data_IF_331324923634
#
_entry.id   IF_331324923634
#
_cell.length_a   1.000
_cell.length_b   1.000
_cell.length_c   1.000
_cell.angle_alpha   90.00
_cell.angle_beta   90.00
_cell.angle_gamma   90.00
#
_symmetry.space_group_name_H-M   'P 1'
#
loop_
_entity.id
_entity.type
_entity.pdbx_description
1 polymer ?
#
# COMPACT_ATOMS: atom_id res chain seq x y z
N UNK A 1 19.02 -21.20 48.20
CA UNK A 1 18.60 -21.62 46.57
C UNK A 1 17.41 -20.95 46.36
N UNK A 2 17.65 -19.28 45.83
CA UNK A 2 17.08 -18.24 45.87
C UNK A 2 15.91 -18.76 43.68
N UNK A 3 14.94 -19.27 43.86
CA UNK A 3 14.32 -19.19 42.12
C UNK A 3 14.43 -17.74 41.93
N UNK A 4 14.78 -17.26 41.09
CA UNK A 4 14.33 -15.76 40.70
C UNK A 4 13.20 -16.25 39.86
N UNK A 5 11.77 -16.01 40.25
CA UNK A 5 10.75 -15.86 39.35
C UNK A 5 10.91 -14.57 38.18
N UNK A 6 11.18 -14.86 36.71
CA UNK A 6 11.00 -14.37 35.84
C UNK A 6 9.98 -13.49 35.86
N UNK A 7 10.17 -11.99 35.97
CA UNK A 7 8.85 -10.98 35.84
C UNK A 7 8.28 -10.66 34.19
N UNK A 8 7.45 -11.90 34.54
CA UNK A 8 6.47 -11.90 33.10
C UNK A 8 6.37 -10.39 31.90
N UNK A 9 6.42 -10.19 30.78
CA UNK A 9 6.42 -8.86 30.44
C UNK A 9 5.47 -8.44 30.52
N UNK A 10 4.97 -7.00 30.88
CA UNK A 10 3.91 -6.35 30.81
C UNK A 10 3.22 -6.77 29.50
N UNK A 11 2.06 -5.99 29.39
CA UNK A 11 1.11 -5.80 28.11
C UNK A 11 1.56 -5.36 27.26
N UNK A 12 2.24 -3.71 27.93
CA UNK A 12 2.73 -2.84 26.78
C UNK A 12 4.22 -3.15 25.97
N UNK A 13 4.72 -4.40 26.95
CA UNK A 13 5.89 -4.45 26.30
C UNK A 13 6.10 -5.23 25.71
N UNK A 14 5.03 -6.47 25.40
CA UNK A 14 4.85 -7.26 24.61
C UNK A 14 4.41 -6.59 23.40
N UNK A 15 3.32 -5.91 23.48
CA UNK A 15 2.86 -4.82 22.32
C UNK A 15 3.78 -4.18 21.64
N UNK A 16 4.65 -3.35 21.99
CA UNK A 16 6.10 -2.64 21.52
C UNK A 16 6.61 -3.76 21.12
N UNK A 17 7.04 -4.94 21.45
CA UNK A 17 8.08 -5.58 20.98
C UNK A 17 7.92 -6.19 19.54
N UNK A 18 6.83 -6.35 19.52
CA UNK A 18 5.62 -6.84 18.34
C UNK A 18 5.90 -5.54 17.39
N UNK A 19 5.31 -4.81 17.36
CA UNK A 19 5.32 -3.75 16.42
C UNK A 19 6.69 -3.37 16.14
N UNK A 20 7.83 -3.57 16.58
CA UNK A 20 9.70 -3.36 16.51
C UNK A 20 9.56 -4.34 15.41
N UNK A 21 9.26 -6.02 16.07
CA UNK A 21 9.82 -7.24 14.71
C UNK A 21 8.74 -6.70 13.93
N UNK A 22 7.67 -6.07 13.47
CA UNK A 22 6.82 -5.98 12.20
C UNK A 22 7.67 -4.89 11.26
N UNK A 23 7.88 -3.71 12.32
CA UNK A 23 8.80 -2.45 11.47
C UNK A 23 10.06 -3.13 11.42
N UNK A 24 10.89 -3.86 11.75
CA UNK A 24 12.19 -4.31 11.20
C UNK A 24 11.62 -4.84 10.21
N UNK A 25 11.24 -5.85 9.63
CA UNK A 25 10.59 -6.47 8.33
C UNK A 25 10.05 -5.50 7.44
N UNK A 26 9.24 -4.70 7.76
CA UNK A 26 8.72 -4.05 6.59
C UNK A 26 10.23 -3.13 6.50
N UNK A 27 11.17 -2.65 6.77
CA UNK A 27 11.93 -2.12 6.89
C UNK A 27 12.66 -2.31 6.24
N UNK A 28 13.11 -3.65 6.27
CA UNK A 28 14.35 -4.60 5.63
C UNK A 28 13.51 -4.52 4.02
N UNK A 29 12.29 -5.21 3.87
CA UNK A 29 12.21 -5.24 2.60
C UNK A 29 11.62 -4.08 1.25
N UNK A 30 11.15 -2.92 2.47
CA UNK A 30 10.69 -1.52 1.65
C UNK A 30 12.00 -0.49 1.52
N UNK A 31 13.26 -0.25 1.27
CA UNK A 31 14.14 0.19 2.02
C UNK A 31 13.90 1.69 0.61
N UNK A 32 13.83 3.34 1.18
CA UNK A 32 13.24 4.40 0.75
C UNK A 32 11.96 4.46 0.85
N UNK A 33 11.35 4.27 1.25
CA UNK A 33 9.62 3.85 1.01
C UNK A 33 9.36 4.28 2.78
N UNK A 34 9.31 6.08 3.07
CA UNK A 34 9.10 5.97 4.10
C UNK A 34 7.51 6.87 4.36
N UNK A 35 6.67 7.32 3.54
CA UNK A 35 5.51 7.06 3.66
C UNK A 35 4.82 5.84 4.26
N UNK A 36 4.98 4.82 2.98
CA UNK A 36 5.03 3.72 3.75
C UNK A 36 5.14 3.07 4.90
N UNK A 37 6.27 2.80 5.53
CA UNK A 37 6.69 2.76 6.58
C UNK A 37 5.91 3.70 7.44
N UNK A 38 5.51 4.78 7.94
CA UNK A 38 5.23 5.73 8.39
C UNK A 38 3.32 5.33 8.52
N UNK A 39 2.64 4.95 7.17
CA UNK A 39 1.37 4.46 7.53
C UNK A 39 1.19 2.85 8.06
N UNK A 40 1.94 2.45 7.94
CA UNK A 40 2.09 0.79 8.72
C UNK A 40 2.20 0.96 9.87
N UNK A 41 3.49 1.63 10.50
CA UNK A 41 3.95 1.76 12.10
C UNK A 41 2.51 2.54 13.14
N UNK A 42 1.63 3.57 12.36
CA UNK A 42 0.72 3.93 12.41
C UNK A 42 -0.12 3.19 13.08
N UNK A 43 -0.78 2.13 11.81
CA UNK A 43 -1.56 1.12 12.07
C UNK A 43 -1.40 0.01 12.71
N UNK A 44 -0.21 -0.22 12.90
CA UNK A 44 0.08 -1.54 13.52
C UNK A 44 0.34 -1.07 14.97
N UNK A 45 0.57 -0.15 15.60
CA UNK A 45 0.44 0.71 16.80
C UNK A 45 -1.05 0.65 17.18
N UNK A 46 -1.93 0.78 16.77
CA UNK A 46 -3.34 1.09 17.00
C UNK A 46 -4.01 -0.66 16.65
N UNK A 47 -3.41 -1.52 16.27
CA UNK A 47 -4.10 -2.94 16.25
C UNK A 47 -3.04 -3.70 17.55
N UNK A 48 -2.22 -3.40 17.78
CA UNK A 48 -1.22 -4.08 18.31
C UNK A 48 -2.01 -4.28 19.90
N UNK A 49 -3.32 -4.04 20.32
CA UNK A 49 -4.13 -4.41 21.54
C UNK A 49 -4.70 -5.26 21.48
N UNK A 50 -5.42 -5.51 19.79
CA UNK A 50 -5.98 -6.81 19.35
C UNK A 50 -5.52 -7.73 18.68
N UNK A 51 -4.22 -8.01 18.98
CA UNK A 51 -3.08 -8.72 18.22
C UNK A 51 -2.85 -9.76 19.84
N UNK A 52 -2.74 -9.00 20.85
CA UNK A 52 -2.76 -9.31 22.48
C UNK A 52 -3.68 -9.98 22.48
N UNK A 53 -4.92 -9.73 22.41
CA UNK A 53 -6.25 -10.07 22.84
C UNK A 53 -6.21 -11.35 22.39
N UNK A 54 -5.92 -11.63 20.38
CA UNK A 54 -6.42 -12.90 19.41
C UNK A 54 -4.96 -13.24 18.87
N UNK A 55 -4.43 -14.08 20.43
CA UNK A 55 -3.21 -14.85 19.77
C UNK A 55 -3.19 -15.74 18.36
N UNK A 56 -4.27 -16.11 18.01
CA UNK A 56 -4.71 -16.60 16.41
C UNK A 56 -4.52 -15.91 15.77
N UNK A 57 -4.71 -14.71 15.18
CA UNK A 57 -3.82 -13.35 14.47
C UNK A 57 -2.53 -13.43 14.29
N UNK A 58 -1.60 -13.30 15.11
CA UNK A 58 -0.21 -13.88 15.42
C UNK A 58 -0.09 -14.85 14.71
N UNK A 59 -0.31 -15.82 15.43
CA UNK A 59 -0.07 -17.62 14.83
C UNK A 59 -0.82 -17.33 13.13
N UNK A 60 -1.49 -16.77 12.81
CA UNK A 60 -1.35 -16.82 11.49
C UNK A 60 -1.07 -16.20 10.38
N UNK A 61 0.00 -15.62 11.25
CA UNK A 61 0.53 -14.23 10.40
C UNK A 61 -0.16 -13.22 9.60
N UNK A 62 -1.15 -12.91 10.55
CA UNK A 62 -2.44 -11.66 10.02
C UNK A 62 -1.54 -10.49 9.44
N UNK A 63 -0.84 -9.63 10.48
CA UNK A 63 -0.14 -8.36 10.44
C UNK A 63 0.94 -8.43 9.22
N UNK A 64 1.72 -9.64 9.08
CA UNK A 64 3.16 -9.62 8.32
C UNK A 64 2.14 -9.76 6.41
N UNK A 65 1.14 -10.85 6.45
CA UNK A 65 0.53 -10.77 5.60
C UNK A 65 -0.63 -9.47 4.89
N UNK A 66 -0.53 -8.79 6.07
CA UNK A 66 -1.36 -7.12 5.51
C UNK A 66 -0.64 -6.33 5.06
N UNK A 67 0.84 -6.12 5.92
CA UNK A 67 2.05 -5.58 5.01
C UNK A 67 2.42 -5.61 3.97
N UNK A 68 2.04 -7.02 3.51
CA UNK A 68 2.87 -7.07 1.91
C UNK A 68 1.81 -7.10 1.03
N UNK A 69 1.60 -6.92 -0.48
CA UNK A 69 0.96 -6.58 -0.87
C UNK A 69 0.94 -7.57 -2.00
N UNK A 70 0.21 -8.16 -2.41
CA UNK A 70 -0.35 -9.53 -2.92
C UNK A 70 0.46 -9.12 -4.41
N UNK A 71 0.15 -8.43 -5.39
CA UNK A 71 1.14 -7.70 -6.43
C UNK A 71 1.29 -6.08 -6.58
N UNK A 72 2.35 -6.19 -7.38
CA UNK A 72 2.91 -4.46 -7.94
C UNK A 72 3.26 -4.77 -9.02
N UNK A 73 2.55 -3.67 -9.97
CA UNK A 73 2.78 -3.70 -11.54
C UNK A 73 3.42 -2.44 -11.68
N UNK A 74 4.50 -2.31 -12.53
CA UNK A 74 5.16 -1.16 -12.92
C UNK A 74 4.95 -1.28 -14.19
N UNK A 75 4.48 -0.12 -15.04
CA UNK A 75 4.48 -0.10 -16.70
C UNK A 75 4.15 1.17 -17.38
N UNK A 76 5.15 1.49 -18.44
CA UNK A 76 5.37 2.07 -19.10
C UNK A 76 3.93 2.71 -19.74
N UNK A 77 4.25 4.24 -20.01
CA UNK A 77 3.19 4.96 -20.38
C UNK A 77 3.60 6.31 -21.27
N UNK A 78 3.84 5.19 -22.57
CA UNK A 78 4.34 6.37 -23.82
C UNK A 78 2.74 7.52 -24.51
N UNK A 79 3.25 8.63 -23.97
CA UNK A 79 1.92 9.48 -24.89
C UNK A 79 2.37 10.47 -25.66
N UNK A 80 1.82 11.14 -27.12
CA UNK A 80 2.16 12.30 -27.27
C UNK A 80 1.47 13.78 -27.09
N UNK A 81 2.52 14.71 -27.00
CA UNK A 81 2.02 16.13 -26.61
C UNK A 81 1.51 16.66 -27.44
N UNK A 82 1.18 17.62 -27.54
CA UNK A 82 0.53 19.11 -28.67
C UNK A 82 1.94 19.14 -29.46
N UNK A 83 2.73 19.10 -29.12
CA UNK A 83 3.89 19.35 -30.09
C UNK A 83 4.54 18.36 -31.02
N UNK A 84 3.90 17.16 -30.67
CA UNK A 84 3.99 16.16 -31.14
C UNK A 84 5.21 15.49 -31.10
N UNK A 85 5.86 15.50 -29.79
CA UNK A 85 6.65 15.04 -29.27
C UNK A 85 6.54 13.76 -28.07
N UNK A 86 7.08 13.00 -28.02
CA UNK A 86 6.82 11.69 -27.55
C UNK A 86 7.50 11.74 -26.07
N UNK A 87 6.29 11.50 -25.27
CA UNK A 87 6.84 11.99 -23.96
C UNK A 87 6.33 9.71 -22.78
N UNK A 88 7.32 10.04 -22.10
CA UNK A 88 6.97 8.68 -21.02
C UNK A 88 7.22 8.88 -20.08
N UNK A 89 5.94 8.25 -19.33
CA UNK A 89 5.83 8.33 -17.51
C UNK A 89 5.57 6.76 -17.75
N UNK A 90 6.08 6.98 -15.91
CA UNK A 90 5.63 5.50 -15.06
C UNK A 90 4.02 5.36 -14.91
N UNK A 91 3.35 4.16 -14.52
CA UNK A 91 2.27 3.55 -14.41
C UNK A 91 2.28 2.75 -13.30
N UNK A 92 1.60 2.70 -12.27
CA UNK A 92 1.55 2.09 -11.04
C UNK A 92 0.33 1.12 -10.84
N UNK A 93 0.06 0.18 -10.34
CA UNK A 93 -0.58 -0.60 -9.70
C UNK A 93 -0.69 -1.54 -8.69
N UNK A 94 -1.14 -1.38 -7.20
CA UNK A 94 -1.01 -2.15 -6.22
C UNK A 94 -2.00 -3.10 -5.79
N UNK A 95 -2.01 -4.43 -6.14
CA UNK A 95 -3.41 -5.26 -6.15
C UNK A 95 -2.68 -5.03 -4.54
N UNK A 96 -3.27 -4.63 -3.29
CA UNK A 96 -3.19 -4.85 -2.20
C UNK A 96 -3.10 -5.72 -1.27
N UNK A 97 -4.44 -6.36 -1.52
CA UNK A 97 -5.61 -7.33 -0.62
C UNK A 97 -6.82 -7.56 -1.24
N UNK A 98 -7.31 -8.82 -0.95
CA UNK A 98 -8.28 -9.66 -2.09
C UNK A 98 -9.08 -10.14 -1.23
N UNK A 99 -8.90 -10.25 0.23
CA UNK A 99 -9.53 -11.29 1.05
C UNK A 99 -10.92 -10.95 1.89
N UNK A 100 -11.11 -9.86 1.27
CA UNK A 100 -12.54 -9.36 1.90
C UNK A 100 -13.31 -9.13 -0.02
N UNK A 101 -13.03 -9.19 -1.01
CA UNK A 101 -13.46 -8.78 -2.07
C UNK A 101 -12.37 -8.06 -3.38
N UNK A 102 -13.00 -8.23 -4.68
CA UNK A 102 -11.83 -7.74 -5.58
C UNK A 102 -11.51 -6.32 -5.41
N UNK A 103 -10.18 -6.36 -5.88
CA UNK A 103 -9.07 -4.81 -5.79
C UNK A 103 -10.14 -3.64 -5.85
N UNK A 104 -10.12 -2.62 -5.30
CA UNK A 104 -10.99 -1.60 -5.57
C UNK A 104 -10.16 -0.34 -4.83
N UNK A 105 -9.56 0.78 -5.71
CA UNK A 105 -8.85 1.66 -5.25
C UNK A 105 -9.05 2.92 -6.50
N UNK A 106 -8.71 4.34 -6.40
CA UNK A 106 -8.62 5.19 -7.15
C UNK A 106 -6.96 5.03 -7.70
N UNK A 107 -7.20 6.10 -8.25
CA UNK A 107 -5.66 6.60 -8.95
C UNK A 107 -5.30 7.84 -8.56
N UNK A 108 -4.16 7.99 -8.93
CA UNK A 108 -3.50 9.49 -8.67
C UNK A 108 -2.05 9.88 -9.16
N UNK A 109 -2.47 10.73 -10.69
CA UNK A 109 -1.78 11.75 -10.79
C UNK A 109 -1.15 12.57 -10.30
N UNK A 110 0.40 12.57 -10.45
CA UNK A 110 1.44 14.00 -9.55
C UNK A 110 2.63 13.53 -10.06
N UNK A 111 3.68 14.32 -10.20
CA UNK A 111 4.82 13.83 -10.49
C UNK A 111 5.86 13.31 -9.43
N UNK A 112 5.59 13.71 -8.10
CA UNK A 112 5.54 12.95 -7.01
C UNK A 112 5.79 11.39 -6.76
N UNK A 113 4.75 10.76 -7.71
CA UNK A 113 4.29 9.31 -7.97
C UNK A 113 5.03 9.04 -7.42
N UNK A 114 6.01 7.58 -7.24
CA UNK A 114 6.64 6.46 -7.06
C UNK A 114 5.73 5.17 -6.58
N UNK A 115 6.49 4.20 -6.85
CA UNK A 115 5.83 2.90 -6.17
C UNK A 115 5.58 2.71 -4.83
N UNK A 116 6.44 3.56 -4.08
CA UNK A 116 6.14 3.32 -2.62
C UNK A 116 4.93 4.41 -2.22
N UNK A 117 4.59 5.73 -2.59
CA UNK A 117 3.19 6.43 -2.52
C UNK A 117 2.64 5.70 -2.68
N UNK A 118 2.28 4.80 -3.76
CA UNK A 118 1.21 3.68 -4.53
C UNK A 118 0.94 2.81 -3.76
N UNK A 119 1.98 2.21 -2.93
CA UNK A 119 1.96 1.08 -2.00
C UNK A 119 1.50 1.79 -0.50
N UNK A 120 1.57 3.12 -0.04
CA UNK A 120 0.96 3.55 1.10
C UNK A 120 -0.59 3.46 0.58
N UNK A 121 -0.67 4.46 0.02
CA UNK A 121 -2.03 4.59 -0.63
C UNK A 121 -2.95 3.32 -0.33
N UNK A 122 -2.29 2.02 -1.09
CA UNK A 122 -2.94 0.93 -1.24
C UNK A 122 -3.13 0.09 0.37
N UNK A 123 -2.04 0.65 1.00
CA UNK A 123 -2.18 -0.42 2.46
C UNK A 123 -3.31 0.47 3.13
N UNK A 124 -3.45 2.00 3.01
CA UNK A 124 -4.43 2.57 3.94
C UNK A 124 -5.91 2.25 3.21
N UNK A 125 -5.97 2.13 2.03
CA UNK A 125 -7.31 1.46 1.45
C UNK A 125 -7.74 0.53 1.56
N UNK A 126 -7.01 -0.80 1.87
CA UNK A 126 -7.76 -1.64 3.33
C UNK A 126 -8.47 -1.70 4.01
N UNK A 127 -8.36 -0.59 4.89
CA UNK A 127 -8.48 -0.42 6.39
C UNK A 127 -9.69 -0.15 5.59
N UNK A 128 -9.38 1.33 4.54
CA UNK A 128 -11.05 2.19 4.20
C UNK A 128 -12.02 1.63 3.58
N UNK A 129 -11.33 0.81 3.07
CA UNK A 129 -12.62 -0.33 2.44
C UNK A 129 -13.41 -1.28 3.18
N UNK A 130 -12.22 -2.10 4.60
CA UNK A 130 -13.05 -2.83 5.29
C UNK A 130 -13.65 -1.81 6.00
N UNK A 131 -13.85 -0.82 6.50
CA UNK A 131 -14.59 -0.27 7.59
C UNK A 131 -15.78 0.34 6.54
N UNK A 132 -16.21 0.29 5.57
CA UNK A 132 -17.36 0.32 4.48
C UNK A 132 -18.33 -0.62 4.91
N UNK A 133 -18.32 -2.22 5.29
CA UNK A 133 -18.93 -2.86 4.89
C UNK A 133 -19.35 -3.80 3.98
N UNK A 134 -18.48 -3.26 2.73
CA UNK A 134 -18.49 -3.93 1.53
C UNK A 134 -17.55 -4.58 0.86
N UNK A 135 -18.60 -5.36 0.42
CA UNK A 135 -17.05 -6.85 -0.10
C UNK A 135 -16.03 -6.57 -1.27
N UNK A 136 -15.40 -5.64 -0.86
CA UNK A 136 -14.38 -5.20 -1.78
C UNK A 136 -13.19 -5.02 -0.68
N UNK A 137 -11.75 -5.48 -1.89
CA UNK A 137 -10.67 -5.60 -1.36
C UNK A 137 -9.84 -4.23 -1.38
N UNK A 138 -8.28 -4.28 -0.85
CA UNK A 138 -7.64 -3.07 -1.29
C UNK A 138 -6.87 -2.40 -2.28
N UNK A 139 -6.74 -1.64 -3.38
CA UNK A 139 -5.64 -1.66 -4.41
C UNK A 139 -5.70 0.18 -4.78
N UNK A 140 -4.02 0.35 -5.58
CA UNK A 140 -4.49 1.76 -5.48
C UNK A 140 -3.40 1.64 -6.73
N UNK A 141 -3.72 2.66 -7.92
CA UNK A 141 -2.91 3.11 -8.53
C UNK A 141 -2.51 4.61 -8.84
N UNK A 142 -2.09 4.85 -10.07
CA UNK A 142 -1.31 5.74 -10.12
C UNK A 142 -0.29 6.25 -11.55
N UNK A 143 0.20 7.63 -11.11
CA UNK A 143 1.53 7.63 -12.19
C UNK A 143 2.36 8.96 -11.70
N UNK A 144 3.33 9.05 -12.35
CA UNK A 144 4.30 10.45 -12.31
C UNK A 144 3.63 11.75 -13.21
N UNK A 145 2.66 11.24 -13.86
CA UNK A 145 2.38 12.32 -14.93
C UNK A 145 1.42 13.34 -14.12
N UNK A 146 2.25 14.41 -14.76
CA UNK A 146 1.48 15.72 -14.14
C UNK A 146 0.05 15.95 -14.63
N UNK A 147 -0.89 16.55 -14.23
CA UNK A 147 -2.20 16.56 -15.56
C UNK A 147 -2.07 18.57 -15.24
N UNK A 148 -1.43 19.14 -14.61
CA UNK A 148 -1.34 20.68 -14.71
C UNK A 148 -0.78 21.36 -15.55
N UNK A 149 -1.42 21.95 -16.56
CA UNK A 149 -0.73 22.97 -17.27
C UNK A 149 -1.21 21.86 -18.74
N UNK A 150 -1.56 20.69 -18.60
CA UNK A 150 -2.03 19.97 -19.82
C UNK A 150 -3.31 20.11 -20.64
N UNK A 151 -2.90 20.23 -22.07
CA UNK A 151 -4.43 20.07 -22.40
C UNK A 151 -5.12 19.23 -22.19
N UNK A 152 -6.42 19.15 -22.36
CA UNK A 152 -8.09 18.04 -22.65
C UNK A 152 -6.89 16.80 -23.31
N UNK A 153 -6.58 17.19 -24.43
CA UNK A 153 -6.15 16.16 -25.59
C UNK A 153 -4.98 15.36 -25.25
N UNK A 154 -3.97 16.10 -24.32
CA UNK A 154 -2.82 15.31 -24.15
C UNK A 154 -3.39 14.75 -22.69
N UNK A 155 -4.01 15.03 -21.65
CA UNK A 155 -4.91 14.11 -21.10
C UNK A 155 -5.45 13.03 -21.28
N UNK A 156 -6.12 12.99 -22.31
CA UNK A 156 -7.06 11.98 -22.93
C UNK A 156 -6.04 10.93 -23.17
N UNK A 157 -4.92 11.68 -24.15
CA UNK A 157 -3.55 10.63 -24.98
C UNK A 157 -3.30 10.07 -23.78
N UNK A 158 -2.91 10.43 -23.14
CA UNK A 158 -2.14 9.88 -21.70
C UNK A 158 -2.84 9.16 -21.31
N UNK A 159 -3.90 9.17 -20.75
CA UNK A 159 -5.34 8.48 -19.81
C UNK A 159 -5.74 7.20 -20.96
N UNK A 160 -5.42 7.24 -22.19
CA UNK A 160 -5.82 5.95 -23.18
C UNK A 160 -4.89 5.15 -23.03
N UNK A 161 -3.31 5.61 -22.99
CA UNK A 161 -2.14 4.49 -23.18
C UNK A 161 -1.82 3.97 -21.59
N UNK A 162 -1.94 4.63 -20.63
CA UNK A 162 -2.60 4.90 -18.98
C UNK A 162 -3.43 3.28 -19.37
N UNK A 163 -4.60 3.43 -19.92
CA UNK A 163 -5.88 2.40 -19.75
C UNK A 163 -5.45 1.24 -20.17
N UNK A 164 -4.52 0.99 -21.22
CA UNK A 164 -4.01 -0.06 -22.46
C UNK A 164 -3.64 -1.21 -21.48
N UNK A 165 -3.01 -0.58 -20.66
CA UNK A 165 -2.43 -1.58 -19.28
C UNK A 165 -3.21 -1.99 -18.43
N UNK A 166 -3.47 -0.88 -17.71
CA UNK A 166 -4.22 -0.86 -16.00
C UNK A 166 -5.56 -1.61 -16.40
N UNK A 167 -6.14 -1.82 -17.71
CA UNK A 167 -7.35 -2.38 -17.86
C UNK A 167 -7.79 -3.85 -17.41
N UNK A 168 -6.47 -4.38 -17.29
CA UNK A 168 -5.66 -5.71 -17.04
C UNK A 168 -5.77 -5.97 -15.51
N UNK A 169 -5.32 -5.40 -15.01
CA UNK A 169 -5.26 -5.08 -13.45
C UNK A 169 -6.15 -4.44 -12.91
N UNK A 170 -7.68 -3.84 -13.18
CA UNK A 170 -8.90 -3.32 -12.02
C UNK A 170 -9.96 -4.60 -12.14
N UNK A 171 -10.33 -4.83 -10.82
CA UNK A 171 -11.23 -5.70 -10.46
C UNK A 171 -11.22 -7.02 -9.74
#
# INVERSE_FOLDING_TARGET
MSTAIGKGKTGLQRSNGFVEEIMGIVKARNPGEPEFHQAVQEVIESIAPAMEKYPEFVKSKLVERLVEPERQILFRVPWVDDNGEVQVNRGFRVQFNSAIGPYKGGLRFHPSVYLGIIKFLGFEQIFKNALTTTPIGGAKGGSDFDPKGKSDNEVMRFCQSFMTELFRHIG
#
